data_IF_938557709589
#
_entry.id   IF_938557709589
#
_cell.length_a   1.000
_cell.length_b   1.000
_cell.length_c   1.000
_cell.angle_alpha   90.00
_cell.angle_beta   90.00
_cell.angle_gamma   90.00
#
_symmetry.space_group_name_H-M   'P 1'
#
loop_
_entity.id
_entity.type
_entity.pdbx_description
1 polymer ?
#
# COMPACT_ATOMS: atom_id res chain seq x y z
N UNK A 1 29.04 56.92 70.04
CA UNK A 1 29.04 55.49 69.30
C UNK A 1 28.02 55.18 68.29
N UNK A 2 28.57 55.24 67.08
CA UNK A 2 28.22 55.08 66.06
C UNK A 2 27.45 53.78 65.71
N UNK A 3 26.90 53.84 66.27
CA UNK A 3 25.66 52.06 65.63
C UNK A 3 25.90 51.80 64.15
N UNK A 4 26.59 50.99 63.96
CA UNK A 4 26.36 50.44 62.24
C UNK A 4 25.05 49.70 62.65
N UNK A 5 23.89 50.30 62.73
CA UNK A 5 22.91 49.07 62.23
C UNK A 5 23.22 48.38 60.42
N UNK A 6 22.92 47.48 60.36
CA UNK A 6 23.18 46.73 59.24
C UNK A 6 21.88 47.30 58.18
N UNK A 7 22.80 47.65 56.85
CA UNK A 7 21.57 48.14 56.07
C UNK A 7 20.61 47.15 55.57
N UNK A 8 19.62 47.13 56.28
CA UNK A 8 18.69 46.10 55.64
C UNK A 8 18.12 45.99 53.99
N UNK A 9 18.74 45.49 53.36
CA UNK A 9 18.56 45.71 51.67
C UNK A 9 17.13 45.60 51.72
N UNK A 10 16.19 46.57 52.40
CA UNK A 10 14.66 46.28 52.10
C UNK A 10 14.69 46.11 50.29
N UNK A 11 14.49 45.10 49.64
CA UNK A 11 13.86 45.42 48.44
C UNK A 11 13.13 46.21 48.17
N UNK A 12 13.15 47.23 47.25
CA UNK A 12 13.05 48.52 46.72
C UNK A 12 11.51 47.44 46.10
N UNK A 13 10.54 48.13 46.45
CA UNK A 13 9.30 47.43 45.76
C UNK A 13 9.55 47.47 44.08
N UNK A 14 10.12 48.43 43.37
CA UNK A 14 10.95 48.58 42.09
C UNK A 14 11.62 47.49 41.59
N UNK A 15 12.53 47.11 42.81
CA UNK A 15 13.43 45.97 42.59
C UNK A 15 12.71 44.51 42.32
N UNK A 16 11.63 44.38 43.21
CA UNK A 16 10.98 43.49 43.32
C UNK A 16 9.81 43.56 42.01
N UNK A 17 9.48 44.17 41.45
CA UNK A 17 8.54 44.52 40.55
C UNK A 17 9.49 43.64 39.23
N UNK A 18 10.98 44.80 38.87
CA UNK A 18 11.66 44.03 37.67
C UNK A 18 11.91 42.87 38.31
N UNK A 19 12.01 41.84 39.28
CA UNK A 19 12.80 40.59 39.56
C UNK A 19 11.21 39.80 38.92
N UNK A 20 9.96 40.22 38.92
CA UNK A 20 8.43 39.49 38.46
C UNK A 20 9.02 39.57 36.90
N UNK A 21 8.70 40.84 36.24
CA UNK A 21 9.16 41.10 34.79
C UNK A 21 10.01 39.79 34.69
N UNK A 22 11.15 40.16 35.01
CA UNK A 22 12.46 38.96 34.64
C UNK A 22 11.75 37.49 34.79
N UNK A 23 11.45 37.79 35.78
CA UNK A 23 11.22 35.85 35.89
C UNK A 23 10.33 35.19 34.84
N UNK A 24 8.69 36.51 34.85
CA UNK A 24 7.75 36.26 33.60
C UNK A 24 8.08 35.78 32.68
N UNK A 25 9.72 36.71 31.86
CA UNK A 25 9.87 36.91 30.75
C UNK A 25 10.58 35.24 30.35
N UNK A 26 11.55 35.02 31.28
CA UNK A 26 12.25 33.75 31.17
C UNK A 26 11.02 32.82 31.18
N UNK A 27 10.01 32.27 32.11
CA UNK A 27 8.68 31.51 32.20
C UNK A 27 8.04 31.46 30.89
N UNK A 28 7.82 32.43 30.10
CA UNK A 28 7.47 32.78 28.80
C UNK A 28 8.60 32.33 28.17
N UNK A 29 9.96 32.69 27.58
CA UNK A 29 10.75 32.00 27.25
C UNK A 29 10.86 30.80 26.93
N UNK A 30 10.93 29.97 28.29
CA UNK A 30 10.70 28.19 28.41
C UNK A 30 9.35 27.44 28.26
N UNK A 31 8.31 27.96 27.93
CA UNK A 31 7.32 27.87 27.44
C UNK A 31 6.91 28.06 26.39
N UNK A 32 7.67 28.86 25.31
CA UNK A 32 7.87 29.00 23.94
C UNK A 32 8.63 28.10 23.50
N UNK A 33 9.90 27.32 24.16
CA UNK A 33 11.02 26.50 23.84
C UNK A 33 10.33 25.62 23.81
N UNK A 34 9.43 25.05 25.28
CA UNK A 34 8.66 23.85 25.30
C UNK A 34 7.92 23.30 24.14
N UNK A 35 7.15 24.23 23.60
CA UNK A 35 6.10 24.70 22.73
C UNK A 35 6.54 24.03 20.84
N UNK A 36 7.76 25.01 21.22
CA UNK A 36 8.56 24.20 19.90
C UNK A 36 8.74 23.13 19.61
N UNK A 37 9.80 23.09 21.31
CA UNK A 37 10.15 21.36 20.76
C UNK A 37 8.66 20.10 20.59
N UNK A 38 7.66 20.61 21.29
CA UNK A 38 7.05 19.62 21.31
C UNK A 38 6.24 19.81 20.23
N UNK A 39 5.92 20.69 19.08
CA UNK A 39 5.30 20.98 17.91
C UNK A 39 6.51 20.16 17.03
N UNK A 40 7.70 20.38 17.02
CA UNK A 40 8.98 19.78 16.04
C UNK A 40 8.36 17.90 16.75
N UNK A 41 8.31 17.77 17.64
CA UNK A 41 8.29 16.12 18.09
C UNK A 41 6.48 15.50 17.64
N UNK A 42 5.98 16.11 17.51
CA UNK A 42 4.48 16.28 16.73
C UNK A 42 4.48 16.14 15.40
N UNK A 43 5.68 17.10 14.52
CA UNK A 43 5.45 16.83 13.50
C UNK A 43 6.34 15.95 12.51
N UNK A 44 7.51 15.39 13.87
CA UNK A 44 8.04 14.22 13.46
C UNK A 44 7.56 12.75 13.65
N UNK A 45 6.64 12.90 14.65
CA UNK A 45 5.94 11.55 15.07
C UNK A 45 4.68 11.63 13.35
N UNK A 46 4.36 12.58 13.39
CA UNK A 46 3.14 13.02 12.02
C UNK A 46 3.82 12.01 10.76
N UNK A 47 5.00 12.30 10.71
CA UNK A 47 5.89 11.97 9.39
C UNK A 47 6.06 10.65 9.45
N UNK A 48 6.82 9.87 10.57
CA UNK A 48 6.56 9.06 10.56
C UNK A 48 5.48 8.23 10.44
N UNK A 49 4.27 8.49 11.29
CA UNK A 49 3.30 7.60 10.86
C UNK A 49 2.55 7.84 9.81
N UNK A 50 3.11 8.80 8.93
CA UNK A 50 2.70 8.87 7.36
C UNK A 50 3.35 7.99 6.74
N UNK A 51 4.80 8.14 6.53
CA UNK A 51 5.41 6.57 6.37
C UNK A 51 5.06 5.81 6.74
N UNK A 52 5.17 5.49 7.38
CA UNK A 52 4.50 3.87 8.31
C UNK A 52 3.46 2.99 7.50
N UNK A 53 2.48 4.40 7.14
CA UNK A 53 1.16 4.16 6.38
C UNK A 53 1.54 3.94 4.50
N UNK A 54 2.19 4.96 4.44
CA UNK A 54 2.80 4.61 2.68
C UNK A 54 2.92 2.96 2.41
N UNK A 55 4.24 2.62 3.53
CA UNK A 55 4.92 1.50 3.47
C UNK A 55 4.11 0.17 3.49
N UNK A 56 3.36 0.25 4.58
CA UNK A 56 1.85 -0.77 4.66
C UNK A 56 1.26 -1.09 3.31
N UNK A 57 0.69 0.40 3.22
CA UNK A 57 -0.39 0.38 1.49
C UNK A 57 0.77 -0.03 0.29
N UNK A 58 1.63 0.44 0.45
CA UNK A 58 2.53 -0.64 -0.86
C UNK A 58 2.65 -1.57 -0.99
N UNK A 59 2.79 -2.24 0.40
CA UNK A 59 3.34 -3.79 1.00
C UNK A 59 1.84 -4.84 0.51
N UNK A 60 0.91 -3.79 0.79
CA UNK A 60 -0.95 -4.35 0.65
C UNK A 60 -0.90 -4.34 -0.60
N UNK A 61 -0.69 -3.38 -1.58
CA UNK A 61 -0.58 -3.48 -3.17
C UNK A 61 0.44 -4.80 -3.74
N UNK A 62 1.65 -4.25 -3.43
CA UNK A 62 2.35 -5.67 -4.21
C UNK A 62 1.98 -6.69 -3.67
N UNK A 63 1.29 -7.22 -2.75
CA UNK A 63 0.90 -8.33 -2.33
C UNK A 63 -0.57 -9.12 -2.92
N UNK A 64 -1.24 -8.00 -3.38
CA UNK A 64 -2.83 -8.35 -4.31
C UNK A 64 -2.15 -8.06 -5.66
N UNK A 65 -1.19 -7.20 -6.21
CA UNK A 65 -0.88 -7.23 -7.46
C UNK A 65 -0.31 -8.69 -7.77
N UNK A 66 0.92 -9.30 -6.88
CA UNK A 66 1.56 -10.15 -7.14
C UNK A 66 0.41 -11.63 -6.67
N UNK A 67 -0.54 -11.66 -6.29
CA UNK A 67 -1.55 -12.73 -6.31
C UNK A 67 -2.50 -12.70 -7.72
N UNK A 68 -2.90 -11.43 -7.82
CA UNK A 68 -3.59 -11.58 -9.13
C UNK A 68 -2.52 -11.77 -10.26
N UNK A 69 -1.40 -11.31 -10.24
CA UNK A 69 -0.18 -11.85 -11.11
C UNK A 69 -0.15 -13.43 -11.16
N UNK A 70 -0.02 -14.30 -9.91
CA UNK A 70 -0.27 -16.08 -10.19
C UNK A 70 -1.93 -16.08 -10.41
N UNK A 71 -2.71 -15.82 -9.95
CA UNK A 71 -3.59 -16.42 -10.17
C UNK A 71 -4.02 -16.22 -12.19
N UNK A 72 -3.66 -14.97 -12.73
CA UNK A 72 -3.45 -14.80 -13.92
C UNK A 72 -2.39 -15.95 -14.92
N UNK A 73 -1.74 -15.91 -13.85
CA UNK A 73 -0.86 -17.38 -14.72
C UNK A 73 -1.16 -18.78 -14.67
N UNK A 74 -2.08 -19.08 -13.76
CA UNK A 74 -2.54 -19.83 -13.46
C UNK A 74 -3.51 -20.69 -13.98
N UNK A 75 -4.68 -19.66 -14.51
CA UNK A 75 -5.41 -19.45 -15.47
C UNK A 75 -5.37 -19.52 -16.69
N UNK A 76 -4.05 -19.11 -17.23
CA UNK A 76 -4.00 -19.27 -18.72
C UNK A 76 -2.50 -20.00 -18.98
N UNK A 77 -2.33 -20.99 -18.15
CA UNK A 77 -1.88 -22.40 -17.93
C UNK A 77 -2.82 -22.95 -18.01
N UNK A 78 -4.18 -23.03 -17.40
CA UNK A 78 -5.00 -24.19 -17.32
C UNK A 78 -5.87 -24.15 -18.53
N UNK A 79 -5.59 -22.90 -19.30
CA UNK A 79 -6.15 -22.55 -20.56
C UNK A 79 -5.57 -23.58 -21.45
N UNK A 80 -4.07 -22.66 -21.81
CA UNK A 80 -3.39 -23.62 -22.71
C UNK A 80 -2.93 -25.18 -22.51
N UNK A 81 -3.45 -25.55 -21.64
CA UNK A 81 -3.56 -26.76 -21.28
C UNK A 81 -4.70 -27.30 -22.09
N UNK A 82 -6.14 -27.01 -21.89
CA UNK A 82 -7.57 -27.44 -22.46
C UNK A 82 -7.10 -26.96 -24.26
N UNK A 83 -6.30 -25.83 -24.56
CA UNK A 83 -6.23 -25.90 -25.65
C UNK A 83 -5.31 -26.68 -26.39
N UNK A 84 -4.51 -27.48 -25.93
CA UNK A 84 -3.54 -28.17 -25.76
C UNK A 84 -4.07 -29.49 -26.36
N UNK A 85 -5.27 -29.83 -25.55
CA UNK A 85 -5.93 -31.52 -25.27
C UNK A 85 -6.89 -31.12 -26.31
N UNK A 86 -7.82 -30.16 -26.89
CA UNK A 86 -8.91 -29.69 -28.06
C UNK A 86 -7.81 -29.68 -29.53
N UNK A 87 -6.49 -29.11 -29.50
CA UNK A 87 -5.25 -29.54 -31.12
C UNK A 87 -4.51 -30.73 -30.73
N UNK A 88 -4.97 -31.55 -30.00
CA UNK A 88 -4.06 -32.88 -29.85
C UNK A 88 -4.76 -33.49 -31.07
N UNK A 89 -4.00 -34.58 -31.60
CA UNK A 89 -4.78 -35.11 -33.17
C UNK A 89 -5.36 -36.64 -32.57
N UNK A 90 -6.34 -36.32 -32.73
CA UNK A 90 -7.67 -37.17 -32.08
C UNK A 90 -7.30 -38.23 -33.57
N UNK A 91 -6.98 -39.79 -32.70
CA UNK A 91 -7.16 -40.80 -33.36
C UNK A 91 -8.72 -41.56 -33.61
N UNK A 92 -9.05 -41.91 -34.76
CA UNK A 92 -10.35 -41.57 -35.16
C UNK A 92 -10.79 -43.63 -34.58
N UNK A 93 -11.56 -43.52 -34.07
CA UNK A 93 -12.25 -44.87 -34.16
C UNK A 93 -12.84 -45.85 -34.81
N UNK A 94 -12.76 -47.44 -35.05
CA UNK A 94 -13.51 -47.88 -35.92
C UNK A 94 -15.03 -47.41 -36.60
N UNK A 95 -15.58 -46.90 -35.68
CA UNK A 95 -17.04 -46.69 -35.94
C UNK A 95 -17.42 -45.10 -36.48
N UNK A 96 -16.23 -44.35 -36.26
CA UNK A 96 -16.25 -42.72 -36.46
C UNK A 96 -15.41 -43.04 -37.75
N UNK A 97 -14.69 -43.74 -38.54
CA UNK A 97 -14.11 -44.05 -39.75
C UNK A 97 -15.20 -44.43 -40.39
N UNK A 98 -16.04 -45.53 -40.06
CA UNK A 98 -17.08 -45.73 -41.25
C UNK A 98 -18.19 -44.91 -41.12
N UNK A 99 -18.40 -44.03 -40.05
CA UNK A 99 -19.34 -42.93 -39.91
C UNK A 99 -18.93 -41.89 -41.37
N UNK A 100 -17.05 -41.35 -41.07
CA UNK A 100 -16.57 -40.49 -41.97
C UNK A 100 -16.32 -41.31 -43.90
N UNK A 101 -16.59 -42.55 -43.63
CA UNK A 101 -16.68 -42.90 -44.89
C UNK A 101 -17.84 -42.98 -45.38
N UNK A 102 -18.73 -43.34 -44.95
CA UNK A 102 -20.18 -43.19 -44.93
C UNK A 102 -20.79 -41.70 -45.65
N UNK A 103 -20.25 -40.72 -45.23
CA UNK A 103 -20.46 -39.19 -45.32
C UNK A 103 -19.68 -38.91 -46.73
N UNK A 104 -18.52 -39.55 -46.86
CA UNK A 104 -17.86 -38.75 -48.22
C UNK A 104 -18.65 -40.15 -49.19
N UNK A 105 -18.93 -41.27 -49.38
CA UNK A 105 -19.48 -41.62 -50.24
C UNK A 105 -20.86 -40.73 -50.63
N UNK A 106 -21.47 -40.73 -49.61
CA UNK A 106 -23.00 -39.80 -49.81
C UNK A 106 -22.79 -38.32 -50.86
N UNK A 107 -21.47 -37.43 -49.94
CA UNK A 107 -20.96 -36.71 -50.87
C UNK A 107 -20.72 -36.81 -52.22
N UNK A 108 -19.85 -37.78 -52.39
CA UNK A 108 -19.61 -38.17 -54.11
C UNK A 108 -20.43 -38.91 -54.48
N UNK A 109 -21.49 -38.92 -54.36
CA UNK A 109 -22.64 -39.59 -54.95
C UNK A 109 -23.83 -38.32 -55.30
N UNK A 110 -23.68 -37.22 -54.56
CA UNK A 110 -24.44 -35.85 -54.59
C UNK A 110 -23.92 -35.19 -55.49
N UNK A 111 -22.42 -35.68 -55.59
CA UNK A 111 -21.58 -34.54 -56.44
C UNK A 111 -21.71 -34.95 -57.75
N UNK A 112 -22.05 -36.16 -58.17
CA UNK A 112 -21.41 -37.51 -59.37
C UNK A 112 -22.89 -36.97 -60.12
N UNK A 113 -24.37 -36.19 -59.52
CA UNK A 113 -25.61 -36.33 -59.98
C UNK A 113 -26.20 -37.88 -59.57
N UNK A 114 -25.82 -38.74 -58.92
CA UNK A 114 -26.25 -40.21 -58.76
C UNK A 114 -27.39 -39.67 -57.74
N UNK A 115 -28.35 -40.06 -58.08
CA UNK A 115 -29.51 -40.28 -57.14
C UNK A 115 -29.44 -41.61 -55.90
N UNK A 116 -29.91 -41.43 -54.72
CA UNK A 116 -29.59 -42.13 -53.26
C UNK A 116 -30.49 -43.26 -53.92
#
# INVERSE_FOLDING_TARGET
MKSNAPIRLTSDPADAAIARVLQAERDARQSIEHAHRQAESMAEGARAAARAVAERTERRIRGVVGAFEQDLTRRLAVIDAEAAHMTAPHVLGEAELRALDGAVQTLASRLAGVAP
#
